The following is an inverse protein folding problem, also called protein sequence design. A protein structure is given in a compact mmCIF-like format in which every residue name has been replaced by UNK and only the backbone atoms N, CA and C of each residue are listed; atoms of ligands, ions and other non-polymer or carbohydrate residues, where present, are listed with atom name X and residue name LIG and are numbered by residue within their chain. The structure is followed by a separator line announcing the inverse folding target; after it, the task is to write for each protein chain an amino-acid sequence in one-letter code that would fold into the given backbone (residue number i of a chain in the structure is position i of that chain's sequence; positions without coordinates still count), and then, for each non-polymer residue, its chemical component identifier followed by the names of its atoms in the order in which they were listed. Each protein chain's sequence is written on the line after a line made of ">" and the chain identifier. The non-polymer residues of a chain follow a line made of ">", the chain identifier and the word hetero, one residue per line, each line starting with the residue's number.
data_IF_636449341626
#
_entry.id   IF_636449341626
#
_cell.length_a   1.000
_cell.length_b   1.000
_cell.length_c   1.000
_cell.angle_alpha   90.00
_cell.angle_beta   90.00
_cell.angle_gamma   90.00
#
_symmetry.space_group_name_H-M   'P 1'
#
loop_
_entity.id
_entity.type
_entity.pdbx_description
1 polymer ?
#
# COMPACT_ATOMS: atom_id res chain seq x y z
N UNK A 1 20.09 8.06 -15.23
CA UNK A 1 18.94 7.81 -14.31
C UNK A 1 17.91 7.15 -14.74
N UNK A 2 17.33 6.38 -13.87
CA UNK A 2 16.60 4.48 -14.05
C UNK A 2 14.98 5.58 -14.61
N UNK A 3 14.25 4.67 -15.67
CA UNK A 3 13.36 4.73 -15.85
C UNK A 3 12.07 3.64 -16.17
N UNK A 4 11.31 3.65 -16.02
CA UNK A 4 10.23 3.02 -15.84
C UNK A 4 10.17 2.32 -17.45
N UNK A 5 9.83 0.82 -17.56
CA UNK A 5 9.52 0.74 -18.66
C UNK A 5 9.35 -1.03 -18.76
N UNK A 6 9.60 -1.93 -20.02
CA UNK A 6 9.29 -3.41 -19.86
C UNK A 6 10.56 -4.01 -19.37
N UNK A 7 10.40 -5.01 -18.50
CA UNK A 7 9.59 -5.69 -18.16
C UNK A 7 8.78 -5.14 -16.71
N UNK A 8 7.41 -4.79 -16.87
CA UNK A 8 6.53 -4.18 -15.93
C UNK A 8 7.16 -4.72 -14.30
N UNK A 9 7.23 -5.86 -14.32
CA UNK A 9 7.68 -6.25 -12.74
C UNK A 9 9.14 -5.45 -12.06
N UNK A 10 9.67 -5.46 -12.97
CA UNK A 10 11.59 -5.14 -12.95
C UNK A 10 11.23 -3.13 -12.63
N UNK A 11 9.75 -2.42 -12.84
CA UNK A 11 9.81 -1.40 -12.53
C UNK A 11 9.59 -1.32 -11.04
N UNK A 12 9.04 -2.10 -10.41
CA UNK A 12 9.09 -2.19 -8.26
C UNK A 12 10.62 -2.58 -8.42
N UNK A 13 11.66 -3.04 -8.60
CA UNK A 13 12.89 -3.11 -8.28
C UNK A 13 13.73 -1.29 -8.91
N UNK A 14 13.57 -0.96 -9.81
CA UNK A 14 13.83 0.11 -10.57
C UNK A 14 13.50 1.15 -9.91
N UNK A 15 12.53 1.45 -9.34
CA UNK A 15 11.69 2.24 -8.34
C UNK A 15 12.58 2.97 -6.93
N UNK A 16 13.04 1.43 -6.53
CA UNK A 16 13.32 0.70 -5.27
C UNK A 16 14.87 1.40 -5.19
N UNK A 17 15.71 1.27 -6.34
CA UNK A 17 16.92 1.57 -6.68
C UNK A 17 17.27 3.12 -6.98
N UNK A 18 16.22 3.53 -7.93
CA UNK A 18 16.09 4.99 -8.26
C UNK A 18 16.19 6.26 -6.66
N UNK A 19 15.64 5.77 -5.69
CA UNK A 19 14.87 6.59 -4.74
C UNK A 19 15.95 5.55 -3.70
N UNK A 20 16.94 4.89 -3.66
CA UNK A 20 17.51 4.03 -2.28
C UNK A 20 18.65 5.48 -2.55
N UNK A 21 19.14 5.40 -1.28
CA UNK A 21 19.43 7.23 -0.78
C UNK A 21 21.09 6.95 -0.40
N UNK A 22 21.52 5.69 -0.58
CA UNK A 22 22.75 5.09 -0.66
C UNK A 22 23.52 5.33 -2.26
N UNK A 23 24.74 5.29 -2.25
CA UNK A 23 25.20 4.64 -3.92
C UNK A 23 25.10 3.13 -4.14
N UNK A 24 23.98 2.88 -5.35
CA UNK A 24 24.10 1.18 -5.82
C UNK A 24 24.99 1.29 -6.58
N UNK A 25 25.65 0.16 -6.34
CA UNK A 25 26.23 -0.34 -8.13
C UNK A 25 25.64 -1.41 -8.18
N UNK A 26 26.15 -2.13 -9.58
CA UNK A 26 25.72 -3.25 -10.54
C UNK A 26 25.59 -4.20 -9.37
N UNK A 27 25.42 -5.38 -9.57
CA UNK A 27 24.49 -6.28 -8.67
C UNK A 27 23.78 -7.52 -9.70
N UNK A 28 23.82 -8.79 -9.51
CA UNK A 28 23.19 -9.44 -9.98
C UNK A 28 22.71 -9.98 -8.81
N UNK A 29 20.82 -10.43 -9.39
CA UNK A 29 19.87 -10.89 -8.09
C UNK A 29 18.97 -12.03 -8.46
N UNK A 30 18.42 -12.74 -8.09
CA UNK A 30 17.63 -13.84 -8.41
C UNK A 30 16.14 -13.30 -7.40
N UNK A 31 15.16 -13.32 -7.90
CA UNK A 31 14.05 -13.30 -7.23
C UNK A 31 12.88 -14.22 -7.50
N UNK A 32 12.08 -14.43 -6.26
CA UNK A 32 11.59 -15.84 -6.18
C UNK A 32 11.06 -15.09 -4.93
N UNK A 33 9.40 -15.84 -5.27
CA UNK A 33 8.01 -15.00 -4.31
C UNK A 33 7.27 -16.72 -4.78
N UNK A 34 6.41 -16.71 -3.01
CA UNK A 34 5.49 -17.29 -3.51
C UNK A 34 3.96 -16.62 -2.85
N UNK A 35 3.83 -15.31 -3.40
CA UNK A 35 2.98 -14.14 -3.19
C UNK A 35 2.64 -14.52 -4.37
N UNK A 36 1.17 -15.25 -4.47
CA UNK A 36 0.19 -15.16 -5.36
C UNK A 36 0.16 -13.76 -6.41
N UNK A 37 0.84 -13.32 -7.66
CA UNK A 37 0.65 -12.68 -8.81
C UNK A 37 -0.46 -12.05 -8.81
N UNK A 38 -0.86 -10.81 -8.78
CA UNK A 38 -2.38 -10.24 -8.86
C UNK A 38 -3.52 -10.52 -8.00
N UNK A 39 -3.00 -11.14 -6.65
CA UNK A 39 -3.76 -12.22 -5.76
C UNK A 39 -4.47 -10.76 -4.78
N UNK A 40 -4.62 -9.69 -4.85
CA UNK A 40 -4.79 -9.08 -3.52
C UNK A 40 -4.12 -9.01 -2.41
N UNK A 41 -2.74 -9.73 -2.24
CA UNK A 41 -2.03 -10.02 -1.36
C UNK A 41 -0.54 -9.68 -1.13
N UNK A 42 -0.79 -8.14 -2.29
CA UNK A 42 0.82 -7.05 -1.93
C UNK A 42 1.81 -7.57 -2.26
N UNK A 43 2.28 -8.41 -3.77
CA UNK A 43 2.77 -9.06 -3.79
C UNK A 43 3.95 -8.33 -4.67
N UNK A 44 3.60 -6.61 -5.42
CA UNK A 44 4.46 -5.69 -5.56
C UNK A 44 5.25 -5.76 -4.79
N UNK A 45 4.46 -5.12 -3.35
CA UNK A 45 5.15 -4.10 -1.61
C UNK A 45 6.02 -5.26 -1.78
N UNK A 46 5.69 -6.81 -1.36
CA UNK A 46 6.83 -7.41 -0.64
C UNK A 46 7.63 -7.60 -1.80
N UNK A 47 8.10 -7.36 -3.16
CA UNK A 47 9.16 -7.17 -3.79
C UNK A 47 9.85 -5.81 -3.81
N UNK A 48 9.05 -4.72 -3.62
CA UNK A 48 9.65 -3.74 -3.57
C UNK A 48 10.63 -3.55 -1.70
N UNK A 49 9.69 -4.06 -0.74
CA UNK A 49 10.29 -3.95 0.91
C UNK A 49 12.17 -5.09 0.32
N UNK A 50 11.71 -6.41 -0.64
CA UNK A 50 12.91 -7.32 -0.02
C UNK A 50 13.96 -6.46 -1.08
N UNK A 51 13.84 -5.89 -2.07
CA UNK A 51 14.49 -5.51 -2.68
C UNK A 51 15.44 -4.11 -1.86
N UNK A 52 14.23 -3.13 -1.46
CA UNK A 52 15.09 -1.94 -0.58
C UNK A 52 16.02 -2.59 0.58
N UNK A 53 15.74 -3.95 1.59
CA UNK A 53 16.56 -4.73 2.31
C UNK A 53 17.72 -5.25 1.56
N UNK A 54 17.51 -5.95 0.48
CA UNK A 54 18.34 -6.10 -0.34
C UNK A 54 19.71 -5.51 -0.65
N UNK A 55 19.33 -4.16 -1.15
CA UNK A 55 19.94 -3.22 -1.26
C UNK A 55 20.87 -2.56 0.12
N UNK A 56 20.03 -2.11 1.07
CA UNK A 56 20.65 -1.97 2.12
C UNK A 56 21.81 -3.03 2.64
N UNK A 57 21.49 -4.27 2.48
CA UNK A 57 22.53 -5.37 2.79
C UNK A 57 23.91 -4.96 1.74
N UNK A 58 23.84 -4.70 0.79
CA UNK A 58 24.98 -4.99 0.09
C UNK A 58 25.49 -3.14 0.41
N UNK A 59 24.82 -2.38 0.33
CA UNK A 59 25.22 -0.62 0.62
C UNK A 59 25.52 0.14 1.11
N UNK A 60 24.93 -0.48 2.82
CA UNK A 60 25.11 0.28 3.98
C UNK A 60 24.25 1.58 4.20
N UNK A 61 22.91 1.25 4.45
CA UNK A 61 22.35 2.62 4.52
C UNK A 61 21.31 2.33 5.41
N UNK A 62 21.00 2.54 6.71
CA UNK A 62 20.31 2.56 7.66
C UNK A 62 19.58 3.20 7.93
N UNK A 63 18.76 3.84 6.68
CA UNK A 63 17.11 4.47 7.27
C UNK A 63 15.90 3.93 8.25
N UNK A 64 14.94 4.63 9.13
CA UNK A 64 14.03 4.09 10.11
C UNK A 64 13.03 3.45 9.10
N UNK A 65 12.36 2.06 9.68
CA UNK A 65 11.76 1.67 8.95
C UNK A 65 10.38 1.83 7.75
N UNK A 66 9.88 3.27 9.06
CA UNK A 66 8.73 4.34 8.59
C UNK A 66 9.44 4.62 6.92
N UNK A 67 10.93 5.31 6.88
CA UNK A 67 11.44 5.90 5.84
C UNK A 67 11.35 4.83 4.57
N UNK A 68 12.18 4.22 4.57
CA UNK A 68 12.59 2.29 3.66
C UNK A 68 11.24 2.19 3.56
N UNK A 69 9.71 2.14 4.13
CA UNK A 69 8.42 1.58 3.92
C UNK A 69 8.01 2.79 2.99
N UNK A 70 8.06 4.55 2.95
CA UNK A 70 8.15 5.56 2.31
C UNK A 70 8.52 5.32 0.93
N UNK A 71 9.88 5.03 0.55
CA UNK A 71 10.59 5.19 -0.48
C UNK A 71 10.11 4.03 -1.68
N UNK A 72 9.75 2.59 -0.74
CA UNK A 72 8.61 1.66 -1.33
C UNK A 72 7.71 2.28 -1.68
N UNK A 73 6.39 2.83 -1.25
CA UNK A 73 5.64 3.78 -1.93
C UNK A 73 5.73 4.13 -2.92
N UNK A 74 6.69 5.25 -3.04
CA UNK A 74 7.16 5.71 -3.66
C UNK A 74 7.72 5.27 -5.38
N UNK A 75 8.22 4.20 -5.12
CA UNK A 75 8.48 3.64 -6.20
C UNK A 75 7.60 3.35 -7.10
N UNK A 76 6.42 2.61 -6.27
CA UNK A 76 4.73 1.93 -6.77
C UNK A 76 4.49 3.27 -7.43
N UNK A 77 4.35 4.20 -6.81
CA UNK A 77 3.59 5.53 -7.32
C UNK A 77 4.92 5.90 -8.62
N UNK A 78 5.86 6.08 -8.63
CA UNK A 78 6.71 6.96 -9.64
C UNK A 78 7.21 5.58 -10.99
N UNK A 79 7.28 4.65 -10.91
CA UNK A 79 7.87 3.65 -11.25
C UNK A 79 6.37 3.02 -12.11
N UNK A 80 5.77 2.46 -11.10
CA UNK A 80 4.62 1.22 -11.30
C UNK A 80 3.44 2.17 -11.57
N UNK A 81 3.28 3.22 -11.90
CA UNK A 81 2.00 4.01 -11.96
C UNK A 81 0.88 3.83 -11.18
N UNK A 82 1.21 3.50 -9.81
CA UNK A 82 0.03 3.07 -9.07
C UNK A 82 -0.13 3.65 -7.83
N UNK A 83 -1.45 4.34 -7.58
CA UNK A 83 -1.37 5.37 -6.41
C UNK A 83 -2.34 4.61 -5.60
N UNK A 84 -1.49 3.87 -4.36
CA UNK A 84 -0.89 3.03 -3.20
C UNK A 84 -1.65 3.74 -2.38
N UNK A 85 -2.03 3.16 -1.60
CA UNK A 85 -1.64 3.84 0.37
C UNK A 85 -0.31 3.22 0.82
N UNK A 86 -0.65 3.29 1.95
CA UNK A 86 1.19 3.21 2.79
C UNK A 86 1.09 2.15 3.13
N UNK A 87 0.02 1.24 3.25
CA UNK A 87 -0.51 0.28 4.25
C UNK A 87 0.44 -0.89 3.93
N UNK A 88 0.52 -1.97 2.71
CA UNK A 88 1.28 -2.34 2.13
C UNK A 88 2.76 -2.46 2.25
N UNK A 89 3.38 -1.77 2.11
CA UNK A 89 4.41 -1.40 2.69
C UNK A 89 4.86 -1.35 3.67
N UNK A 90 3.64 -0.52 4.71
CA UNK A 90 4.28 -0.84 6.23
C UNK A 90 4.12 -1.96 6.57
N UNK A 91 2.81 -2.90 6.22
CA UNK A 91 3.22 -4.63 7.01
C UNK A 91 4.10 -5.16 6.24
N UNK A 92 4.13 -5.22 4.94
CA UNK A 92 5.64 -5.74 4.48
C UNK A 92 7.19 -5.64 5.46
N UNK A 93 7.40 -4.33 6.12
CA UNK A 93 8.33 -3.93 6.24
C UNK A 93 8.39 -3.92 8.07
N UNK A 94 7.19 -4.05 8.37
CA UNK A 94 7.44 -3.77 9.89
C UNK A 94 6.47 -4.98 10.29
N UNK A 95 5.82 -5.76 9.78
CA UNK A 95 4.92 -7.05 10.51
C UNK A 95 6.19 -7.91 11.51
N UNK A 96 5.36 -8.37 12.28
CA UNK A 96 6.58 -9.13 13.12
C UNK A 96 5.17 -10.83 13.36
N UNK A 97 5.96 -12.12 13.56
CA UNK A 97 5.41 -12.97 14.00
C UNK A 97 4.25 -13.08 15.04
N UNK A 98 3.38 -13.54 14.64
CA UNK A 98 1.46 -13.83 15.44
C UNK A 98 1.25 -12.47 16.13
N UNK A 99 1.36 -11.17 15.00
CA UNK A 99 1.08 -9.63 15.49
C UNK A 99 0.29 -9.03 13.85
N UNK A 100 -0.69 -8.62 14.44
CA UNK A 100 -1.72 -7.93 13.43
C UNK A 100 -0.48 -6.36 13.87
N UNK A 101 -0.55 -5.54 12.46
CA UNK A 101 -0.07 -4.13 12.80
C UNK A 101 -0.83 -3.05 12.88
N UNK A 102 -1.24 -2.56 13.66
CA UNK A 102 -2.22 -1.15 13.83
C UNK A 102 -1.74 -0.05 13.41
N UNK A 103 -2.19 0.37 12.11
CA UNK A 103 -1.43 1.64 11.35
C UNK A 103 -2.04 2.83 11.52
N UNK A 104 -1.86 3.94 12.18
CA UNK A 104 -2.62 5.33 11.49
C UNK A 104 -1.56 6.04 10.55
N UNK A 105 -2.05 6.06 9.64
CA UNK A 105 -1.81 6.57 8.12
C UNK A 105 -1.98 8.03 8.24
N UNK A 106 -2.20 8.40 9.29
CA UNK A 106 -2.41 10.23 9.59
C UNK A 106 -0.93 10.88 9.54
N UNK A 107 -0.54 9.97 11.01
CA UNK A 107 0.65 10.21 12.07
C UNK A 107 1.84 8.81 11.59
N UNK A 108 1.68 8.27 10.59
CA UNK A 108 2.35 7.21 10.04
C UNK A 108 3.50 6.83 11.35
N UNK A 109 2.39 6.02 12.21
CA UNK A 109 2.78 5.55 13.40
C UNK A 109 2.44 3.99 13.54
N UNK A 110 2.62 3.18 13.67
CA UNK A 110 2.20 1.77 13.79
C UNK A 110 2.69 1.26 15.08
N UNK A 111 1.73 0.32 15.81
CA UNK A 111 1.93 -0.52 17.13
C UNK A 111 1.44 -2.01 16.32
N UNK A 112 2.35 -2.75 17.04
CA UNK A 112 2.30 -4.26 16.65
C UNK A 112 0.81 -4.87 17.58
N UNK A 113 0.02 -5.18 17.19
CA UNK A 113 -1.23 -5.83 18.21
C UNK A 113 -1.20 -7.83 17.99
N UNK A 114 -0.64 -8.38 19.49
CA UNK A 114 -0.45 -9.68 19.35
C UNK A 114 -1.52 -10.17 19.13
N UNK A 115 -1.70 -11.35 18.23
CA UNK A 115 -3.03 -12.14 17.65
C UNK A 115 -3.02 -13.59 18.44
N UNK A 116 -3.15 -13.83 19.52
CA UNK A 116 -3.29 -15.15 20.38
C UNK A 116 -4.42 -15.39 20.01
N UNK A 117 -4.62 -16.22 18.50
CA UNK A 117 -5.58 -16.87 18.11
C UNK A 117 -5.44 -18.20 18.31
N UNK A 118 -6.19 -18.71 19.73
CA UNK A 118 -5.93 -20.36 20.01
C UNK A 118 -6.74 -20.85 19.18
N UNK A 119 -8.49 -20.46 18.58
CA UNK A 119 -9.88 -21.56 18.71
C UNK A 119 -10.32 -21.41 17.26
N UNK A 120 -9.62 -20.30 16.62
CA UNK A 120 -9.50 -20.05 15.25
C UNK A 120 -8.74 -20.01 14.06
N UNK A 121 -9.19 -20.16 12.90
CA UNK A 121 -7.68 -19.59 11.51
C UNK A 121 -8.43 -18.56 10.89
N UNK A 122 -7.08 -17.96 10.44
CA UNK A 122 -7.76 -16.79 9.35
C UNK A 122 -7.25 -17.54 7.85
N UNK A 123 -8.39 -18.03 7.23
CA UNK A 123 -8.69 -18.52 5.88
C UNK A 123 -8.80 -17.38 5.14
N UNK A 124 -7.55 -17.40 4.06
CA UNK A 124 -7.75 -16.44 2.92
C UNK A 124 -8.23 -17.45 1.93
N UNK A 125 -8.83 -16.66 1.31
CA UNK A 125 -10.16 -17.32 -0.07
C UNK A 125 -9.86 -16.55 -1.34
N UNK A 126 -8.54 -17.35 -2.24
CA UNK A 126 -8.48 -16.64 -3.52
C UNK A 126 -9.83 -16.93 -4.46
N UNK A 127 -10.71 -15.85 -4.97
CA UNK A 127 -11.87 -16.00 -5.77
C UNK A 127 -11.05 -16.49 -7.74
N UNK A 128 -9.96 -16.18 -7.52
CA UNK A 128 -8.67 -16.36 -8.81
C UNK A 128 -9.78 -15.40 -10.07
N UNK A 129 -10.74 -14.84 -9.53
CA UNK A 129 -10.88 -13.71 -10.59
C UNK A 129 -10.03 -12.76 -11.22
N UNK A 130 -9.42 -12.22 -12.09
CA UNK A 130 -8.62 -11.28 -12.53
C UNK A 130 -9.66 -9.95 -13.16
N UNK A 131 -9.72 -9.26 -12.33
CA UNK A 131 -10.76 -8.13 -13.37
C UNK A 131 -9.25 -7.15 -13.45
N UNK A 132 -9.35 -7.20 -14.57
CA UNK A 132 -8.58 -5.71 -15.02
C UNK A 132 -8.86 -4.54 -14.62
N UNK A 133 -9.93 -4.39 -13.49
CA UNK A 133 -10.19 -2.66 -12.82
C UNK A 133 -8.98 -2.07 -11.80
N UNK A 134 -7.95 -3.02 -11.27
CA UNK A 134 -7.69 -3.01 -10.32
C UNK A 134 -6.84 -1.32 -10.00
N UNK A 135 -6.80 -0.59 -11.32
CA UNK A 135 -5.86 0.67 -11.40
C UNK A 135 -7.07 1.62 -11.61
N UNK A 136 -7.90 1.55 -12.67
CA UNK A 136 -9.04 2.66 -12.64
C UNK A 136 -9.94 2.59 -12.04
N UNK A 137 -10.32 1.77 -10.81
CA UNK A 137 -11.89 2.13 -9.94
C UNK A 137 -11.01 2.01 -8.57
N UNK A 138 -9.69 2.07 -8.29
CA UNK A 138 -8.88 2.64 -7.17
C UNK A 138 -8.92 3.86 -7.14
N UNK A 139 -8.40 4.46 -8.54
CA UNK A 139 -8.38 5.87 -8.77
C UNK A 139 -9.24 6.55 -8.70
N UNK A 140 -10.68 6.30 -9.31
CA UNK A 140 -11.99 6.61 -9.15
C UNK A 140 -12.42 6.44 -7.73
N UNK A 141 -12.05 5.44 -6.83
CA UNK A 141 -12.69 5.61 -5.72
C UNK A 141 -11.84 6.44 -4.74
N UNK A 142 -10.41 7.31 -4.94
CA UNK A 142 -9.81 8.08 -4.20
C UNK A 142 -9.61 9.39 -4.75
N UNK A 143 -10.32 9.10 -5.76
CA UNK A 143 -10.83 10.68 -6.13
C UNK A 143 -12.52 11.34 -5.74
N UNK A 144 -13.07 10.36 -5.44
CA UNK A 144 -15.01 10.34 -5.04
C UNK A 144 -14.34 10.96 -3.27
N UNK A 145 -13.43 10.15 -2.44
CA UNK A 145 -12.79 10.36 -1.22
C UNK A 145 -12.30 11.88 -1.27
N UNK A 146 -11.25 12.63 -2.23
CA UNK A 146 -11.23 13.44 -2.09
C UNK A 146 -12.01 14.68 -2.43
N UNK A 147 -12.74 14.22 -3.11
CA UNK A 147 -14.01 15.23 -3.47
C UNK A 147 -14.98 15.60 -1.96
N UNK A 148 -15.52 14.38 -1.74
CA UNK A 148 -15.90 14.42 -0.38
C UNK A 148 -15.69 15.28 1.05
N UNK A 149 -14.52 15.15 1.30
CA UNK A 149 -13.69 15.99 1.65
C UNK A 149 -13.60 17.31 1.50
N UNK A 150 -13.33 17.41 0.27
CA UNK A 150 -13.53 19.12 -0.02
C UNK A 150 -14.72 19.57 0.36
N UNK A 151 -15.75 18.70 0.05
CA UNK A 151 -16.89 19.64 -0.10
C UNK A 151 -17.47 19.53 1.60
N UNK A 152 -17.08 18.77 2.52
CA UNK A 152 -16.85 18.81 3.95
C UNK A 152 -16.03 19.86 4.86
N UNK A 153 -15.10 20.43 3.47
CA UNK A 153 -14.25 21.32 4.34
C UNK A 153 -13.17 20.29 5.26
N UNK A 154 -12.83 19.50 5.01
CA UNK A 154 -11.66 18.83 5.69
C UNK A 154 -10.46 18.52 4.60
N UNK A 155 -9.42 18.45 5.86
CA UNK A 155 -8.27 17.92 5.47
C UNK A 155 -7.98 16.36 4.64
N UNK A 156 -8.99 15.44 5.22
CA UNK A 156 -9.50 14.16 4.59
C UNK A 156 -10.66 13.73 5.52
N UNK A 157 -10.86 12.48 4.93
CA UNK A 157 -12.30 11.79 5.68
C UNK A 157 -12.09 11.20 7.16
N UNK A 158 -10.85 11.14 7.61
CA UNK A 158 -10.49 10.65 9.10
C UNK A 158 -10.94 12.00 9.95
N UNK A 159 -11.18 13.13 9.52
CA UNK A 159 -11.61 14.62 10.02
C UNK A 159 -12.80 14.56 10.04
N UNK A 160 -13.85 13.62 9.51
CA UNK A 160 -14.78 13.73 9.27
C UNK A 160 -15.86 12.62 10.38
N UNK A 161 -16.91 13.47 10.93
CA UNK A 161 -17.73 12.23 11.83
C UNK A 161 -18.85 11.94 10.61
N UNK A 162 -19.55 10.54 11.58
CA UNK A 162 -20.43 10.02 10.50
C UNK A 162 -21.58 10.58 10.04
N UNK A 163 -21.86 11.60 11.15
CA UNK A 163 -22.95 12.45 10.91
C UNK A 163 -22.98 13.73 9.96
N UNK A 164 -22.09 13.90 9.70
CA UNK A 164 -21.53 14.73 8.71
C UNK A 164 -21.78 14.64 7.60
N UNK A 165 -20.77 13.20 7.07
CA UNK A 165 -21.04 12.47 5.98
C UNK A 165 -22.82 12.23 5.91
N UNK A 166 -23.46 11.84 6.47
CA UNK A 166 -24.77 11.23 6.15
C UNK A 166 -25.76 12.69 6.50
N UNK A 167 -25.48 14.32 6.44
CA UNK A 167 -25.81 15.07 6.35
C UNK A 167 -25.87 15.75 5.30
N UNK A 168 -24.56 15.51 4.51
CA UNK A 168 -23.76 15.59 2.99
C UNK A 168 -24.43 14.93 1.75
N UNK A 169 -24.85 13.69 1.94
CA UNK A 169 -25.38 11.92 1.52
C UNK A 169 -26.90 13.21 0.96
N UNK A 170 -27.74 13.46 2.11
CA UNK A 170 -28.90 14.21 1.94
C UNK A 170 -29.44 15.33 1.15
N UNK A 171 -27.99 16.65 1.32
CA UNK A 171 -28.45 17.69 1.12
C UNK A 171 -27.55 17.98 -0.77
N UNK A 172 -27.06 17.06 -0.56
CA UNK A 172 -26.02 17.48 -2.13
C UNK A 172 -26.23 16.25 -3.11
N UNK A 173 -26.72 15.95 -4.37
CA UNK A 173 -26.60 14.78 -5.32
C UNK A 173 -25.58 14.11 -5.50
N UNK A 174 -24.80 13.82 -3.89
CA UNK A 174 -23.25 13.08 -4.11
C UNK A 174 -23.75 11.73 -4.40
N UNK A 175 -22.88 10.90 -5.00
CA UNK A 175 -23.48 9.81 -4.78
C UNK A 175 -22.31 8.88 -3.77
N UNK A 176 -22.49 8.99 -2.28
CA UNK A 176 -21.47 8.13 -1.77
C UNK A 176 -22.04 6.55 -2.01
N UNK A 177 -21.02 5.73 -2.15
CA UNK A 177 -21.38 4.32 -2.33
C UNK A 177 -21.89 3.89 -0.91
N UNK A 178 -22.74 3.61 -0.51
CA UNK A 178 -23.37 3.34 0.76
C UNK A 178 -23.23 1.50 0.49
N UNK A 179 -21.45 0.86 1.02
CA UNK A 179 -21.39 -0.32 0.85
C UNK A 179 -22.68 -1.03 1.94
N UNK A 180 -24.29 -1.40 0.90
CA UNK A 180 -24.93 -2.07 2.01
C UNK A 180 -24.78 -2.73 3.15
N UNK A 181 -25.33 -2.67 4.42
CA UNK A 181 -25.69 -4.03 5.18
C UNK A 181 -25.88 -4.64 4.52
N UNK A 182 -25.16 -6.14 4.56
CA UNK A 182 -25.29 -7.44 4.23
C UNK A 182 -26.42 -7.59 5.92
N UNK A 183 -27.04 -7.99 5.37
CA UNK A 183 -28.70 -8.57 6.38
C UNK A 183 -28.03 -9.72 7.42
#
# INVERSE_FOLDING_TARGET
>A
KLLPGEPNWANYIKGVVAFFKGTVKGFDAVVVSNVPLGGGLSSSASLEVSTYMFLEGLFGKTDCQKEKALICQRAEHEFANTPCGIMDQFISMMGTANNALLIDCLKLTSELIPMDIKDCVLLITNTNVKHNLGTSEYAVRRSQCEEAARILKVRSLRFATLEELNSTYTSANVTFWNVGTIS
#
